data_IF_628260362417
#
_entry.id   IF_628260362417
#
_cell.length_a   1.000
_cell.length_b   1.000
_cell.length_c   1.000
_cell.angle_alpha   90.00
_cell.angle_beta   90.00
_cell.angle_gamma   90.00
#
_symmetry.space_group_name_H-M   'P 1'
#
loop_
_entity.id
_entity.type
_entity.pdbx_description
1 polymer ?
#
# COMPACT_ATOMS: atom_id res chain seq x y z
N UNK A 1 -14.33 -9.80 2.84
CA UNK A 1 -13.93 -10.24 2.16
C UNK A 1 -13.36 -9.48 0.84
N UNK A 2 -11.72 -9.48 0.15
CA UNK A 2 -11.53 -8.24 -1.06
C UNK A 2 -12.48 -8.47 -2.39
N UNK A 3 -12.86 -7.46 -3.05
CA UNK A 3 -13.62 -7.99 -4.23
C UNK A 3 -12.88 -7.34 -5.62
N UNK A 4 -11.51 -7.00 -5.24
CA UNK A 4 -10.28 -6.38 -6.46
C UNK A 4 -9.92 -7.26 -7.27
N UNK A 5 -9.62 -6.89 -8.70
CA UNK A 5 -8.19 -7.89 -8.99
C UNK A 5 -6.90 -7.57 -8.18
N UNK A 6 -6.30 -8.42 -7.83
CA UNK A 6 -5.13 -8.50 -6.82
C UNK A 6 -3.87 -7.95 -7.92
N UNK A 7 -3.74 -8.64 -9.05
CA UNK A 7 -2.18 -7.97 -9.91
C UNK A 7 -2.80 -6.38 -10.14
N UNK A 8 -3.74 -5.93 -10.37
CA UNK A 8 -4.26 -4.41 -10.63
C UNK A 8 -4.00 -3.82 -9.57
N UNK A 9 -4.45 -4.30 -8.50
CA UNK A 9 -3.97 -3.42 -7.10
C UNK A 9 -2.27 -3.48 -7.18
N UNK A 10 -1.84 -4.60 -7.33
CA UNK A 10 -0.26 -4.30 -6.94
C UNK A 10 0.47 -3.49 -7.93
N UNK A 11 -0.36 -3.83 -9.69
CA UNK A 11 0.30 -2.39 -10.73
C UNK A 11 0.41 -1.05 -10.43
N UNK A 12 -1.14 -1.05 -9.72
CA UNK A 12 -1.49 0.57 -8.68
C UNK A 12 -0.35 0.87 -8.29
N UNK A 13 -0.25 -0.13 -6.78
CA UNK A 13 0.61 0.50 -5.95
C UNK A 13 2.77 0.43 -6.16
N UNK A 14 2.58 -0.69 -7.52
CA UNK A 14 4.05 -0.23 -7.65
C UNK A 14 3.88 1.02 -8.52
N UNK A 15 2.88 1.33 -9.03
CA UNK A 15 3.33 2.49 -10.13
C UNK A 15 3.31 4.35 -8.60
N UNK A 16 2.79 4.21 -7.82
CA UNK A 16 2.17 4.96 -6.96
C UNK A 16 3.81 4.98 -5.91
N UNK A 17 4.60 3.84 -5.68
CA UNK A 17 5.38 3.91 -4.79
C UNK A 17 7.14 4.02 -5.61
N UNK A 18 6.65 3.59 -6.71
CA UNK A 18 7.84 3.26 -7.56
C UNK A 18 8.69 1.69 -7.49
N UNK A 19 9.26 0.96 -8.45
CA UNK A 19 10.28 -0.28 -8.72
C UNK A 19 11.34 0.21 -8.57
N UNK A 20 12.54 -0.29 -7.81
CA UNK A 20 13.62 -0.60 -7.47
C UNK A 20 14.63 -1.56 -7.26
N UNK A 21 15.25 -1.96 -8.19
CA UNK A 21 15.72 -3.23 -8.17
C UNK A 21 16.76 -3.41 -7.34
N UNK A 22 17.36 -2.51 -7.48
CA UNK A 22 18.60 -2.42 -5.97
C UNK A 22 18.58 -1.88 -4.69
N UNK A 23 19.08 -2.31 -3.78
CA UNK A 23 18.92 -1.89 -2.68
C UNK A 23 19.49 0.01 -2.56
N UNK A 24 18.31 0.50 -2.00
CA UNK A 24 18.93 2.22 -1.66
C UNK A 24 18.30 2.70 -0.75
N UNK A 25 18.73 3.74 0.03
CA UNK A 25 18.37 4.72 0.77
C UNK A 25 17.08 5.08 0.73
N UNK A 26 16.00 4.92 1.64
CA UNK A 26 15.04 5.87 1.58
C UNK A 26 15.05 7.57 1.44
N UNK A 27 13.71 8.27 2.35
CA UNK A 27 14.68 9.46 2.79
C UNK A 27 14.62 9.81 4.03
N UNK A 28 14.58 8.45 4.60
CA UNK A 28 14.81 8.34 6.09
C UNK A 28 16.31 7.92 6.24
N UNK A 29 16.71 7.28 5.12
CA UNK A 29 18.34 6.75 5.03
C UNK A 29 18.09 4.97 5.59
N UNK A 30 17.28 4.70 5.37
CA UNK A 30 16.63 2.93 5.25
C UNK A 30 17.17 2.25 4.44
N UNK A 31 17.39 1.26 4.39
CA UNK A 31 17.80 0.14 3.67
C UNK A 31 16.60 -0.07 2.93
N UNK A 32 16.50 0.14 1.55
CA UNK A 32 14.68 -0.42 0.72
C UNK A 32 15.16 -0.88 -0.13
N UNK A 33 14.36 -2.33 -0.87
CA UNK A 33 14.25 -2.75 -2.47
C UNK A 33 12.92 -3.03 -2.57
N UNK A 34 13.03 -3.40 -4.47
CA UNK A 34 11.39 -3.30 -4.75
C UNK A 34 10.72 -2.46 -5.00
N UNK A 35 9.51 -2.55 -3.94
CA UNK A 35 7.99 -1.61 -4.10
C UNK A 35 8.16 -1.70 -2.58
N UNK A 36 9.31 -0.27 -1.83
CA UNK A 36 8.78 -0.11 -0.74
C UNK A 36 9.27 -1.15 0.40
N UNK A 37 9.90 -2.40 -0.01
CA UNK A 37 10.29 -3.23 1.01
C UNK A 37 11.38 -2.30 2.20
N UNK A 38 11.17 -2.27 3.47
CA UNK A 38 11.77 -2.14 4.18
C UNK A 38 12.76 -3.14 4.60
N UNK A 39 14.44 -2.89 4.50
CA UNK A 39 14.97 -4.47 4.68
C UNK A 39 15.35 -4.31 6.27
N UNK A 40 15.36 -2.91 6.98
CA UNK A 40 15.60 -2.81 8.50
C UNK A 40 14.73 -2.96 9.48
N UNK A 41 13.47 -2.87 9.08
CA UNK A 41 12.68 -3.42 9.64
C UNK A 41 11.38 -4.06 9.36
N UNK A 42 11.20 -4.66 8.21
CA UNK A 42 10.44 -5.76 7.75
C UNK A 42 11.32 -6.59 6.93
N UNK A 43 12.92 -6.69 6.16
CA UNK A 43 13.57 -7.36 5.74
C UNK A 43 12.72 -8.33 4.91
N UNK A 44 13.46 -9.52 4.49
CA UNK A 44 13.18 -10.35 3.98
C UNK A 44 13.14 -12.02 4.54
N UNK A 45 11.67 -12.50 4.49
CA UNK A 45 12.04 -13.93 5.06
C UNK A 45 12.50 -14.99 4.12
N UNK A 46 12.72 -15.87 5.04
CA UNK A 46 13.36 -17.10 4.52
C UNK A 46 12.87 -18.04 3.62
N UNK A 47 11.36 -18.19 3.38
CA UNK A 47 10.30 -18.24 2.71
C UNK A 47 10.91 -17.33 1.50
N UNK A 48 10.89 -16.08 1.44
CA UNK A 48 10.32 -15.41 0.14
C UNK A 48 12.17 -15.70 -0.31
N UNK A 49 13.15 -15.78 0.61
CA UNK A 49 14.61 -15.96 -0.06
C UNK A 49 14.52 -17.32 -0.70
N UNK A 50 13.96 -18.25 -0.26
CA UNK A 50 13.90 -19.62 -0.55
C UNK A 50 13.09 -19.76 -2.45
N UNK A 51 12.17 -18.49 -2.21
CA UNK A 51 11.26 -18.48 -3.40
C UNK A 51 12.16 -17.90 -4.71
N UNK A 52 12.53 -16.87 -4.55
CA UNK A 52 13.62 -16.17 -4.77
C UNK A 52 14.92 -16.58 -5.30
N UNK A 53 15.30 -17.54 -4.80
CA UNK A 53 16.45 -18.32 -5.18
C UNK A 53 18.10 -17.85 -4.79
N UNK A 54 17.99 -16.92 -3.72
CA UNK A 54 18.91 -15.96 -3.32
C UNK A 54 18.96 -15.66 -1.86
N UNK A 55 20.12 -15.21 -2.08
CA UNK A 55 20.83 -15.09 -0.58
C UNK A 55 20.68 -13.31 -0.38
N UNK A 56 20.28 -13.09 1.02
CA UNK A 56 20.46 -11.82 1.44
C UNK A 56 21.85 -11.11 0.49
N UNK A 57 23.07 -11.80 0.81
CA UNK A 57 24.35 -11.29 0.35
C UNK A 57 24.21 -10.67 -1.33
N UNK A 58 23.59 -11.84 -1.83
CA UNK A 58 23.19 -11.67 -3.34
C UNK A 58 22.32 -10.36 -3.49
N UNK A 59 20.95 -10.19 -2.39
CA UNK A 59 20.23 -8.77 -2.82
C UNK A 59 21.11 -8.01 -2.61
N UNK A 60 22.20 -7.64 -1.28
CA UNK A 60 22.62 -6.21 -1.65
C UNK A 60 23.28 -6.66 -2.35
N UNK A 61 24.06 -7.44 -3.38
CA UNK A 61 25.41 -7.38 -4.23
C UNK A 61 24.77 -7.34 -5.36
N UNK A 62 23.58 -7.86 -6.04
CA UNK A 62 22.85 -8.04 -7.39
C UNK A 62 21.71 -7.35 -7.89
N UNK A 63 20.74 -7.71 -6.48
CA UNK A 63 19.34 -6.75 -6.38
C UNK A 63 18.38 -8.01 -6.80
N UNK A 64 17.97 -7.77 -7.26
CA UNK A 64 16.02 -8.25 -7.41
C UNK A 64 15.47 -8.36 -8.86
N UNK A 65 14.64 -9.32 -9.66
CA UNK A 65 13.98 -8.85 -10.52
C UNK A 65 12.69 -7.98 -10.67
N UNK A 66 12.29 -7.50 -11.64
CA UNK A 66 11.16 -7.11 -11.59
C UNK A 66 9.48 -7.94 -11.22
N UNK A 67 9.72 -9.31 -11.27
CA UNK A 67 8.85 -10.55 -10.94
C UNK A 67 9.01 -10.58 -9.57
N UNK A 68 10.15 -10.85 -8.91
CA UNK A 68 11.18 -10.59 -7.05
C UNK A 68 10.49 -9.34 -6.46
N UNK A 69 10.16 -8.41 -7.33
CA UNK A 69 9.43 -6.95 -6.13
C UNK A 69 8.15 -7.28 -6.57
N UNK A 70 7.43 -7.65 -7.52
CA UNK A 70 5.92 -7.88 -6.84
C UNK A 70 5.64 -9.28 -6.93
N UNK A 71 6.28 -10.51 -6.09
CA UNK A 71 6.52 -10.98 -5.81
C UNK A 71 6.36 -10.46 -3.72
N UNK A 72 7.48 -9.83 -3.62
CA UNK A 72 7.08 -9.18 -2.18
C UNK A 72 6.08 -8.22 -1.74
N UNK A 73 5.71 -7.63 -3.11
CA UNK A 73 5.05 -6.51 -2.66
C UNK A 73 3.35 -7.18 -2.27
N UNK A 74 3.10 -8.67 -3.28
CA UNK A 74 2.47 -9.52 -3.24
C UNK A 74 2.14 -10.06 -1.80
N UNK A 75 3.04 -10.25 -0.68
CA UNK A 75 3.24 -10.89 0.65
C UNK A 75 2.83 -9.18 1.43
N UNK A 76 3.40 -8.45 1.73
CA UNK A 76 2.93 -7.25 1.81
C UNK A 76 1.30 -6.57 2.40
N UNK A 77 1.40 -6.91 1.07
CA UNK A 77 -0.35 -6.81 0.89
C UNK A 77 -1.04 -7.53 1.16
N UNK A 78 -1.11 -8.89 1.41
CA UNK A 78 -1.70 -10.13 1.95
C UNK A 78 -1.60 -9.77 3.54
N UNK A 79 -0.33 -9.04 4.11
CA UNK A 79 -0.51 -8.65 5.74
C UNK A 79 -1.35 -7.28 6.15
N UNK A 80 -1.16 -6.21 4.92
CA UNK A 80 -1.87 -5.18 4.99
C UNK A 80 -3.58 -5.65 5.08
N UNK A 81 -4.03 -6.66 3.55
CA UNK A 81 -5.10 -6.86 3.67
C UNK A 81 -5.93 -7.12 4.93
N UNK A 82 -5.54 -8.12 5.93
CA UNK A 82 -5.53 -9.24 6.91
C UNK A 82 -5.75 -8.40 8.22
N UNK A 83 -4.82 -7.23 8.42
CA UNK A 83 -4.64 -6.09 9.57
C UNK A 83 -5.69 -4.90 9.05
N UNK A 84 -6.11 -4.47 8.21
CA UNK A 84 -6.99 -3.65 7.71
C UNK A 84 -8.52 -3.87 8.07
N UNK A 85 -8.86 -5.83 7.28
CA UNK A 85 -9.71 -6.13 7.93
C UNK A 85 -10.22 -6.25 9.43
N UNK A 86 -9.11 -6.64 10.04
CA UNK A 86 -9.45 -7.10 11.74
C UNK A 86 -9.26 -5.55 12.61
N UNK A 87 -8.58 -4.41 11.91
CA UNK A 87 -9.05 -3.31 12.50
C UNK A 87 -10.42 -2.44 12.21
N UNK A 88 -10.37 -2.58 11.05
CA UNK A 88 -11.72 -1.65 10.15
C UNK A 88 -12.34 -3.06 9.35
N UNK A 89 -13.59 -3.66 9.88
CA UNK A 89 -14.32 -4.27 9.16
C UNK A 89 -15.00 -4.12 8.37
N UNK A 90 -15.76 -2.87 8.30
CA UNK A 90 -16.70 -1.98 7.31
C UNK A 90 -16.08 -1.80 5.96
N UNK A 91 -14.85 -2.48 5.56
CA UNK A 91 -13.78 -2.54 4.28
C UNK A 91 -14.34 -3.73 3.57
N UNK A 92 -14.86 -4.85 4.17
CA UNK A 92 -15.19 -5.76 3.47
C UNK A 92 -16.63 -5.28 3.24
N UNK A 93 -17.31 -4.35 3.27
CA UNK A 93 -18.75 -4.13 2.46
C UNK A 93 -18.13 -2.74 1.61
N UNK A 94 -17.32 -2.55 1.19
CA UNK A 94 -17.02 -1.24 0.60
C UNK A 94 -17.01 -2.37 -1.08
N UNK A 95 -17.13 -0.98 -2.01
CA UNK A 95 -16.95 -1.72 -3.24
C UNK A 95 -15.44 -1.56 -3.89
N UNK A 96 -15.19 -2.55 -4.80
CA UNK A 96 -13.81 -3.38 -5.25
C UNK A 96 -12.73 -2.08 -5.43
N UNK A 97 -13.08 -0.59 -5.93
CA UNK A 97 -12.23 0.48 -6.13
C UNK A 97 -11.76 0.84 -4.67
N UNK A 98 -12.92 1.30 -3.76
CA UNK A 98 -12.61 1.82 -2.09
C UNK A 98 -11.75 0.85 -1.65
N UNK A 99 -11.99 -0.31 -1.82
CA UNK A 99 -10.97 -0.93 -1.38
C UNK A 99 -9.76 -1.04 -1.83
N UNK A 100 -9.87 -1.11 -2.97
CA UNK A 100 -7.68 -0.95 -3.18
C UNK A 100 -7.72 0.88 -3.15
N UNK A 101 -8.16 1.74 -2.41
CA UNK A 101 -8.08 2.91 -2.12
C UNK A 101 -7.42 2.57 -0.62
N UNK A 102 -8.25 2.16 0.16
CA UNK A 102 -7.53 2.07 2.17
C UNK A 102 -6.79 1.09 1.58
N UNK A 103 -6.36 -0.03 0.71
CA UNK A 103 -5.06 -0.88 0.70
C UNK A 103 -4.07 0.33 0.37
N UNK A 104 -3.87 0.72 -0.68
CA UNK A 104 -3.02 1.77 -1.08
C UNK A 104 -2.74 2.54 0.08
N UNK A 105 -3.54 3.66 0.64
CA UNK A 105 -3.06 3.96 1.42
C UNK A 105 -2.62 3.55 2.89
N UNK A 106 -2.94 2.54 3.40
CA UNK A 106 -2.71 1.18 4.38
C UNK A 106 -1.33 1.13 3.68
N UNK A 107 -0.58 0.46 2.70
CA UNK A 107 0.48 0.40 2.27
C UNK A 107 1.49 1.16 1.92
N UNK A 108 0.91 2.23 2.05
CA UNK A 108 1.98 3.67 2.09
C UNK A 108 2.75 4.01 3.76
N UNK A 109 1.28 4.39 3.80
CA UNK A 109 1.39 4.81 5.50
C UNK A 109 1.71 4.29 6.73
N UNK A 110 0.62 2.92 6.78
CA UNK A 110 0.70 1.59 7.62
C UNK A 110 -0.89 2.04 8.36
N UNK A 111 -0.95 0.45 9.13
CA UNK A 111 -2.43 0.87 9.61
C UNK A 111 -2.41 1.88 10.62
N UNK A 112 -1.80 1.95 11.91
CA UNK A 112 -1.71 2.62 12.84
C UNK A 112 -1.77 4.25 12.31
N UNK A 113 -1.08 4.75 11.33
CA UNK A 113 -1.54 6.03 10.94
C UNK A 113 -2.79 6.00 10.03
N UNK A 114 -2.82 5.54 9.45
CA UNK A 114 -4.16 5.21 8.56
C UNK A 114 -5.76 5.52 9.49
N UNK A 115 -5.34 4.60 10.68
CA UNK A 115 -6.30 4.63 11.81
C UNK A 115 -6.81 6.00 12.16
N UNK A 116 -5.75 6.48 12.38
CA UNK A 116 -6.48 7.93 13.25
C UNK A 116 -7.01 9.09 11.92
N UNK A 117 -7.28 8.48 10.72
CA UNK A 117 -8.70 9.72 10.05
C UNK A 117 -9.83 9.06 10.60
N UNK A 118 -9.86 9.85 12.22
CA UNK A 118 -11.14 9.61 12.41
C UNK A 118 -12.43 9.79 11.47
N UNK A 119 -12.53 11.16 11.15
CA UNK A 119 -13.39 11.65 10.35
C UNK A 119 -13.49 11.20 9.08
N UNK A 120 -12.68 10.80 8.63
CA UNK A 120 -13.05 10.14 6.87
C UNK A 120 -13.27 8.62 7.16
N UNK A 121 -13.05 7.94 8.07
CA UNK A 121 -13.95 6.53 8.64
C UNK A 121 -15.13 6.68 9.02
N UNK A 122 -15.19 7.73 9.72
CA UNK A 122 -16.91 7.89 10.10
C UNK A 122 -17.32 8.22 9.04
N UNK A 123 -17.02 8.91 8.28
CA UNK A 123 -17.98 9.11 6.68
C UNK A 123 -18.07 7.79 6.14
N UNK A 124 -17.15 6.81 5.74
CA UNK A 124 -17.08 5.90 5.26
C UNK A 124 -18.19 4.72 6.29
N UNK A 125 -18.17 4.80 6.93
CA UNK A 125 -19.06 4.28 8.25
C UNK A 125 -20.71 4.14 7.69
N UNK A 126 -21.21 5.71 7.34
CA UNK A 126 -22.42 6.43 6.72
C UNK A 126 -22.56 5.94 5.47
N UNK A 127 -20.90 5.40 4.68
CA UNK A 127 -21.18 5.61 3.29
C UNK A 127 -21.40 7.04 2.26
N UNK A 128 -20.78 8.21 3.18
CA UNK A 128 -20.83 9.73 2.77
C UNK A 128 -19.09 9.48 2.10
N UNK A 129 -18.84 9.20 1.01
CA UNK A 129 -17.81 9.10 0.55
C UNK A 129 -16.91 10.60 -0.22
N UNK A 130 -18.31 11.23 -0.66
CA UNK A 130 -17.34 12.45 -0.93
C UNK A 130 -16.47 13.66 0.34
N UNK A 131 -17.78 13.56 1.59
CA UNK A 131 -16.76 13.84 2.83
C UNK A 131 -15.66 12.76 3.52
N UNK A 132 -15.68 11.43 2.99
CA UNK A 132 -14.53 10.58 3.66
C UNK A 132 -13.44 11.29 2.60
N UNK A 133 -13.31 11.18 0.93
CA UNK A 133 -12.39 12.17 -0.01
C UNK A 133 -12.14 13.65 0.38
N UNK A 134 -13.30 14.69 1.08
CA UNK A 134 -12.71 15.43 1.72
C UNK A 134 -11.50 15.52 2.70
N UNK A 135 -11.96 14.43 3.60
CA UNK A 135 -10.93 14.24 4.53
C UNK A 135 -9.65 13.55 4.74
N UNK A 136 -9.74 13.06 3.44
CA UNK A 136 -8.22 12.34 3.09
C UNK A 136 -7.79 14.01 2.18
N UNK A 137 -7.96 14.57 1.58
CA UNK A 137 -7.00 15.66 1.21
C UNK A 137 -6.91 16.93 1.93
N UNK A 138 -7.62 17.27 3.40
CA UNK A 138 -7.78 17.41 4.37
C UNK A 138 -6.40 16.49 5.40
N UNK A 139 -4.85 16.34 4.83
CA UNK A 139 -4.50 15.94 5.85
C UNK A 139 -2.88 15.73 5.48
N UNK A 140 -2.16 15.60 6.23
CA UNK A 140 -0.82 16.25 5.98
C UNK A 140 0.21 14.27 4.83
N UNK A 141 -0.96 13.78 5.51
CA UNK A 141 -0.45 12.52 3.98
C UNK A 141 -0.77 13.46 2.78
N UNK A 142 -1.99 13.91 2.30
CA UNK A 142 -1.74 14.40 1.17
C UNK A 142 -0.77 15.61 0.60
N UNK A 143 -0.94 16.12 1.87
CA UNK A 143 1.10 17.12 1.65
C UNK A 143 1.79 16.75 1.10
N UNK A 144 2.20 15.29 1.80
CA UNK A 144 3.62 14.39 1.13
C UNK A 144 3.43 13.77 0.00
N UNK A 145 1.97 13.17 -0.15
CA UNK A 145 1.91 12.22 -1.71
C UNK A 145 1.62 13.00 -3.07
N UNK A 146 0.95 14.19 -2.46
CA UNK A 146 0.76 15.12 -3.98
C UNK A 146 -0.50 14.14 -4.80
N UNK A 147 -0.27 14.27 -6.02
CA UNK A 147 -0.95 13.61 -7.03
C UNK A 147 -1.36 11.78 -6.62
N UNK A 148 -0.67 11.43 -6.05
CA UNK A 148 -1.26 10.15 -5.46
C UNK A 148 -2.80 10.59 -4.37
N UNK A 149 -2.60 11.36 -3.49
CA UNK A 149 -3.67 11.68 -2.36
C UNK A 149 -4.96 12.19 -3.81
N UNK A 150 -4.60 12.89 -4.42
CA UNK A 150 -5.64 13.20 -5.57
C UNK A 150 -6.40 12.15 -6.46
N UNK A 151 -5.62 11.23 -6.87
CA UNK A 151 -5.63 9.98 -7.21
C UNK A 151 -6.53 9.46 -6.39
N UNK A 152 -6.27 8.90 -5.47
CA UNK A 152 -7.08 7.97 -4.30
C UNK A 152 -9.05 8.91 -3.84
N UNK A 153 -8.45 10.68 -3.55
CA UNK A 153 -9.27 10.80 -2.82
C UNK A 153 -10.59 10.57 -4.09
N UNK A 154 -10.36 11.06 -5.33
CA UNK A 154 -11.09 10.94 -6.65
C UNK A 154 -11.89 9.28 -6.66
N UNK A 155 -10.84 8.63 -6.68
CA UNK A 155 -11.39 7.19 -6.24
C UNK A 155 -12.52 6.76 -4.98
N UNK A 156 -12.27 7.87 -4.11
CA UNK A 156 -13.03 7.52 -2.86
C UNK A 156 -14.41 8.23 -2.87
N UNK A 157 -14.45 8.64 -3.65
CA UNK A 157 -15.54 9.89 -3.79
C UNK A 157 -16.43 9.36 -4.68
N UNK A 158 -16.10 8.72 -6.36
CA UNK A 158 -16.41 8.63 -6.96
C UNK A 158 -16.77 6.52 -7.11
N UNK A 159 -16.25 5.90 -6.57
CA UNK A 159 -16.08 4.52 -6.98
C UNK A 159 -15.66 4.52 -8.14
N UNK A 160 -14.80 5.00 -8.74
CA UNK A 160 -13.60 4.44 -10.30
C UNK A 160 -12.70 5.52 -10.52
N UNK A 161 -11.51 4.85 -10.92
CA UNK A 161 -10.28 5.68 -10.97
C UNK A 161 -10.65 6.63 -12.16
N UNK A 162 -10.25 7.68 -12.29
CA UNK A 162 -10.28 8.35 -13.61
C UNK A 162 -9.55 8.39 -14.42
#
# INVERSE_FOLDING_TARGET
MYKYDREQLIKMIAKHEGVVLHVYKDSLGIDTIGIGRNLAHRGIEVAELDYMQKTMNEIFSDGITVDDAYFLAGNDIDIVELELLRSHSIVSQLDAVRQMVLIDMAFNMGIPRLGKFSKMWNAIQIKNFETAAIEMLDSRWSKQVKSRADTLAYAMQHGEFA
#
